data_IF_935728601271
#
_entry.id   IF_935728601271
#
_cell.length_a   1.000
_cell.length_b   1.000
_cell.length_c   1.000
_cell.angle_alpha   90.00
_cell.angle_beta   90.00
_cell.angle_gamma   90.00
#
_symmetry.space_group_name_H-M   'P 1'
#
loop_
_entity.id
_entity.type
_entity.pdbx_description
1 polymer ?
#
# COMPACT_ATOMS: atom_id res chain seq x y z
N UNK A 1 17.87 -30.72 33.64
CA UNK A 1 17.27 -30.29 33.09
C UNK A 1 17.96 -28.78 32.82
N UNK A 2 18.85 -28.54 31.63
CA UNK A 2 18.98 -27.38 31.56
C UNK A 2 18.10 -26.45 31.25
N UNK A 3 18.21 -25.48 31.86
CA UNK A 3 16.99 -24.21 31.53
C UNK A 3 18.18 -23.19 30.58
N UNK A 4 16.83 -23.74 29.38
CA UNK A 4 17.18 -23.02 28.31
C UNK A 4 17.18 -21.19 28.69
N UNK A 5 18.07 -20.72 28.64
CA UNK A 5 18.08 -19.08 28.60
C UNK A 5 16.96 -18.67 27.91
N UNK A 6 16.22 -17.71 28.15
CA UNK A 6 15.17 -16.99 27.35
C UNK A 6 15.74 -15.62 27.04
N UNK A 7 16.52 -15.79 25.91
CA UNK A 7 17.12 -15.19 25.21
C UNK A 7 16.23 -13.49 24.96
N UNK A 8 14.77 -13.86 24.30
CA UNK A 8 14.22 -13.02 23.55
C UNK A 8 12.75 -12.73 24.36
N UNK A 9 12.03 -11.92 23.96
CA UNK A 9 10.84 -11.13 24.56
C UNK A 9 9.76 -12.51 24.68
N UNK A 10 9.04 -12.58 24.90
CA UNK A 10 7.64 -14.41 24.81
C UNK A 10 6.97 -13.13 23.80
N UNK A 11 7.08 -14.01 22.14
CA UNK A 11 6.08 -13.86 21.54
C UNK A 11 4.23 -13.42 21.60
N UNK A 12 3.97 -14.28 22.77
CA UNK A 12 2.53 -14.57 23.41
C UNK A 12 1.96 -13.22 23.84
N UNK A 13 3.34 -12.19 24.62
CA UNK A 13 3.51 -11.23 24.80
C UNK A 13 3.30 -9.69 24.27
N UNK A 14 3.48 -10.23 22.59
CA UNK A 14 3.88 -9.29 21.80
C UNK A 14 2.12 -8.86 20.88
N UNK A 15 1.97 -7.71 21.73
CA UNK A 15 0.47 -7.31 21.27
C UNK A 15 0.63 -6.74 19.59
N UNK A 16 0.14 -7.12 18.63
CA UNK A 16 0.12 -6.54 17.54
C UNK A 16 -1.43 -5.69 16.90
N UNK A 17 -1.07 -4.48 16.12
CA UNK A 17 -2.41 -4.04 15.98
C UNK A 17 -2.50 -4.26 14.43
N UNK A 18 -3.75 -4.58 13.70
CA UNK A 18 -3.53 -3.99 11.79
C UNK A 18 -4.93 -3.38 11.48
N UNK A 19 -4.79 -2.60 11.04
CA UNK A 19 -5.63 -1.23 10.92
C UNK A 19 -5.95 -1.32 9.08
N UNK A 20 -7.53 -0.80 8.65
CA UNK A 20 -7.21 -0.31 7.46
C UNK A 20 -7.47 -1.86 6.37
N UNK A 21 -8.16 -2.99 7.06
CA UNK A 21 -8.37 -4.44 6.31
C UNK A 21 -6.87 -4.55 6.21
N UNK A 22 -6.10 -5.31 6.69
CA UNK A 22 -4.73 -5.92 5.89
C UNK A 22 -5.06 -7.25 6.06
N UNK A 23 -4.70 -7.97 5.16
CA UNK A 23 -5.02 -9.25 4.56
C UNK A 23 -5.19 -10.18 6.05
N UNK A 24 -6.04 -11.26 5.67
CA UNK A 24 -5.96 -12.07 6.64
C UNK A 24 -4.57 -13.20 6.97
N UNK A 25 -4.03 -13.21 5.73
CA UNK A 25 -3.20 -13.66 5.58
C UNK A 25 -1.71 -13.41 6.15
N UNK A 26 -2.08 -11.92 6.40
CA UNK A 26 -0.46 -11.55 7.41
C UNK A 26 -0.60 -11.97 8.79
N UNK A 27 -2.80 -11.78 9.21
CA UNK A 27 -2.50 -11.93 10.41
C UNK A 27 -1.90 -13.86 10.78
N UNK A 28 -2.76 -14.67 9.97
CA UNK A 28 -2.51 -16.58 9.68
C UNK A 28 -0.61 -16.39 9.91
N UNK A 29 0.11 -15.51 9.42
CA UNK A 29 1.47 -15.46 9.11
C UNK A 29 2.16 -15.81 10.21
N UNK A 30 1.55 -13.94 11.16
CA UNK A 30 1.66 -13.89 12.30
C UNK A 30 2.06 -14.74 13.55
N UNK A 31 0.29 -15.51 13.18
CA UNK A 31 -0.22 -16.87 14.50
C UNK A 31 0.65 -17.86 13.80
N UNK A 32 0.61 -18.18 12.85
CA UNK A 32 1.62 -19.74 12.43
C UNK A 32 3.63 -19.18 13.36
N UNK A 33 3.79 -17.98 13.26
CA UNK A 33 4.84 -18.07 13.70
C UNK A 33 5.14 -17.56 15.08
N UNK A 34 4.24 -17.67 16.02
CA UNK A 34 3.92 -18.05 17.66
C UNK A 34 3.59 -16.37 18.40
N UNK A 35 2.88 -15.80 17.27
CA UNK A 35 2.42 -14.52 17.75
C UNK A 35 1.10 -14.63 18.07
N UNK A 36 0.09 -14.69 19.35
CA UNK A 36 -0.85 -15.23 19.62
C UNK A 36 -2.02 -13.59 19.81
N UNK A 37 -1.20 -12.65 19.96
CA UNK A 37 -1.77 -11.48 20.22
C UNK A 37 -2.26 -10.65 19.01
N UNK A 38 -2.94 -10.95 17.89
CA UNK A 38 -3.06 -10.18 16.64
C UNK A 38 -4.41 -9.65 17.09
N UNK A 39 -4.41 -8.32 16.92
CA UNK A 39 -6.09 -7.89 16.91
C UNK A 39 -5.65 -7.29 15.19
N UNK A 40 -7.30 -7.36 14.19
CA UNK A 40 -7.15 -6.59 13.03
C UNK A 40 -8.72 -5.73 13.23
N UNK A 41 -8.44 -4.75 12.95
CA UNK A 41 -9.64 -3.77 12.55
C UNK A 41 -9.75 -3.31 11.15
N UNK A 42 -11.07 -3.36 10.79
CA UNK A 42 -11.35 -2.94 8.71
C UNK A 42 -11.07 -1.46 8.37
N UNK A 43 -11.32 -0.59 9.63
CA UNK A 43 -11.00 0.97 9.00
C UNK A 43 -9.43 1.62 9.71
N UNK A 44 -9.22 2.72 9.01
CA UNK A 44 -8.41 3.56 9.51
C UNK A 44 -8.74 4.44 10.63
N UNK A 45 -8.11 4.00 11.81
CA UNK A 45 -8.48 5.49 12.77
C UNK A 45 -7.92 6.62 12.80
N UNK A 46 -8.99 7.08 13.31
CA UNK A 46 -8.46 8.85 13.53
C UNK A 46 -7.22 9.17 14.83
N UNK A 47 -6.77 10.09 15.30
CA UNK A 47 -5.68 10.30 15.78
C UNK A 47 -6.01 9.93 17.42
N UNK A 48 -6.93 10.80 17.56
CA UNK A 48 -7.86 10.13 18.81
C UNK A 48 -7.67 8.78 19.60
N UNK A 49 -8.71 8.20 18.41
CA UNK A 49 -8.79 6.59 18.37
C UNK A 49 -7.60 5.56 18.46
N UNK A 50 -6.37 5.88 17.83
CA UNK A 50 -5.21 5.87 17.69
C UNK A 50 -3.94 6.11 19.06
N UNK A 51 -4.66 7.12 19.58
CA UNK A 51 -3.66 7.50 20.84
C UNK A 51 -4.02 6.66 21.98
N UNK A 52 -5.81 6.53 22.18
CA UNK A 52 -6.11 5.19 23.13
C UNK A 52 -5.68 4.02 22.80
N UNK A 53 -5.36 3.56 21.58
CA UNK A 53 -5.35 1.95 21.16
C UNK A 53 -4.01 1.40 21.33
N UNK A 54 -2.99 2.71 21.28
CA UNK A 54 -1.67 2.68 20.69
C UNK A 54 -0.55 2.01 21.91
N UNK A 55 -1.15 2.59 22.96
CA UNK A 55 -0.07 2.30 24.16
C UNK A 55 0.14 1.04 24.44
N UNK A 56 -0.36 0.17 24.49
CA UNK A 56 -0.08 -2.02 24.47
C UNK A 56 0.54 -2.12 23.21
N UNK A 57 0.35 -1.39 22.21
CA UNK A 57 1.04 -2.07 20.80
C UNK A 57 2.36 -2.48 20.88
N UNK A 58 2.67 -3.07 20.46
CA UNK A 58 4.21 -3.58 20.36
C UNK A 58 4.63 -3.35 18.99
N UNK A 59 3.52 -3.91 18.15
CA UNK A 59 3.67 -3.80 16.08
C UNK A 59 2.41 -3.37 15.66
N UNK A 60 2.45 -2.10 14.73
CA UNK A 60 1.34 -1.47 14.66
C UNK A 60 1.32 -1.48 13.05
N UNK A 61 0.25 -2.35 12.25
CA UNK A 61 0.35 -2.86 10.74
C UNK A 61 -0.67 -1.54 10.28
N UNK A 62 -0.46 -0.55 9.02
CA UNK A 62 -1.20 0.30 8.38
C UNK A 62 -1.23 0.42 6.98
N UNK A 63 -1.63 1.16 6.66
CA UNK A 63 -1.94 0.96 4.81
C UNK A 63 -1.97 3.06 4.84
N UNK A 64 -2.31 3.26 3.83
CA UNK A 64 -1.97 4.68 3.27
C UNK A 64 -3.03 5.63 4.33
N UNK A 65 -3.56 4.95 4.84
CA UNK A 65 -5.29 6.10 5.41
C UNK A 65 -5.12 6.55 6.75
N UNK A 66 -4.47 5.58 7.52
CA UNK A 66 -3.30 6.08 8.79
C UNK A 66 -2.53 7.01 9.10
N UNK A 67 -2.85 7.89 9.70
CA UNK A 67 -1.60 8.86 10.01
C UNK A 67 -1.05 9.10 11.45
N UNK A 68 0.31 8.86 11.30
CA UNK A 68 0.95 8.48 12.66
C UNK A 68 1.95 9.92 12.95
N UNK A 69 0.93 10.78 13.38
CA UNK A 69 2.00 11.80 13.53
C UNK A 69 2.53 11.43 14.97
N UNK A 70 3.46 12.72 15.25
CA UNK A 70 4.42 12.66 16.91
C UNK A 70 3.55 12.99 17.98
N UNK A 71 2.41 13.03 17.91
CA UNK A 71 1.29 12.89 19.04
C UNK A 71 0.79 11.40 19.36
N UNK A 72 1.13 10.44 18.19
CA UNK A 72 0.48 9.50 18.06
C UNK A 72 1.43 8.48 19.13
N UNK A 73 2.97 8.99 18.35
CA UNK A 73 3.91 7.94 18.82
C UNK A 73 4.47 8.27 20.08
N UNK A 74 3.85 9.46 20.49
CA UNK A 74 4.67 10.12 22.29
C UNK A 74 3.26 9.34 23.00
N UNK A 75 2.27 8.82 22.47
CA UNK A 75 1.57 7.95 23.33
C UNK A 75 1.99 6.57 23.09
N UNK A 76 2.81 6.20 22.20
CA UNK A 76 2.89 4.92 21.85
C UNK A 76 4.17 4.09 22.56
N UNK A 77 4.13 4.04 24.09
CA UNK A 77 4.95 3.51 25.10
C UNK A 77 5.68 2.39 25.11
N UNK A 78 4.88 1.59 24.07
CA UNK A 78 5.97 0.13 24.13
C UNK A 78 6.08 -0.43 22.43
N UNK A 79 5.58 0.65 21.46
CA UNK A 79 5.45 0.37 20.18
C UNK A 79 7.07 0.27 19.55
N UNK A 80 7.33 -0.65 18.77
CA UNK A 80 8.99 -1.08 18.46
C UNK A 80 8.78 -1.07 16.94
N UNK A 81 7.42 -1.02 16.01
CA UNK A 81 7.88 -1.19 14.65
C UNK A 81 6.06 -1.28 14.29
N UNK A 82 6.73 0.13 13.09
CA UNK A 82 5.50 -0.28 12.21
C UNK A 82 5.87 -0.59 10.66
N UNK A 83 4.99 -1.24 10.39
CA UNK A 83 4.39 -1.76 9.43
C UNK A 83 3.62 -1.17 8.27
N UNK A 84 4.17 -0.17 7.00
CA UNK A 84 3.30 0.17 6.27
C UNK A 84 2.93 -0.96 4.76
N UNK A 85 2.13 -1.72 5.12
CA UNK A 85 1.69 -2.45 3.91
C UNK A 85 1.04 -1.68 2.19
N UNK A 86 1.96 -0.33 2.05
CA UNK A 86 2.20 0.52 1.27
C UNK A 86 3.48 0.75 0.99
N UNK A 87 3.48 1.18 -0.93
CA UNK A 87 4.56 1.86 -1.11
C UNK A 87 5.15 3.00 0.08
N UNK A 88 4.40 3.97 0.25
CA UNK A 88 4.57 5.60 0.53
C UNK A 88 4.61 5.40 2.26
N UNK A 89 5.49 5.98 2.93
CA UNK A 89 5.53 6.33 4.11
C UNK A 89 5.35 7.63 4.56
N UNK A 90 4.48 8.25 3.85
CA UNK A 90 4.48 9.52 3.85
C UNK A 90 3.32 9.91 5.01
N UNK A 91 2.40 8.94 5.66
CA UNK A 91 1.54 9.18 6.67
C UNK A 91 2.17 9.16 7.64
N UNK A 92 3.70 8.53 7.72
CA UNK A 92 4.26 8.43 9.12
C UNK A 92 5.34 9.81 9.65
N UNK A 93 5.12 10.56 11.34
CA UNK A 93 6.10 11.61 11.00
C UNK A 93 7.68 10.45 11.25
N UNK A 94 8.57 10.18 10.27
CA UNK A 94 9.90 9.35 10.29
C UNK A 94 10.63 9.97 11.26
N UNK A 95 10.39 11.23 11.50
CA UNK A 95 11.69 12.27 12.59
C UNK A 95 11.42 11.53 13.74
N UNK A 96 9.81 11.90 14.50
CA UNK A 96 9.70 11.33 15.09
C UNK A 96 9.45 10.14 15.52
N UNK A 97 9.51 8.87 14.79
CA UNK A 97 9.11 7.28 14.80
C UNK A 97 11.02 6.97 15.31
N UNK A 98 11.76 7.58 14.75
CA UNK A 98 13.39 7.21 14.65
C UNK A 98 13.65 8.01 16.38
N UNK A 99 13.54 9.15 16.66
CA UNK A 99 13.86 10.18 18.09
C UNK A 99 12.87 8.93 18.99
N UNK A 100 12.18 8.11 18.82
CA UNK A 100 11.30 7.41 19.99
C UNK A 100 11.44 5.70 19.47
N UNK A 101 12.92 5.69 18.62
CA UNK A 101 12.99 4.08 18.56
C UNK A 101 12.62 3.09 17.48
N UNK A 102 11.48 3.75 17.31
CA UNK A 102 10.37 2.96 16.05
C UNK A 102 10.88 2.97 15.06
N UNK A 103 10.92 1.63 14.50
CA UNK A 103 11.47 0.72 13.16
C UNK A 103 10.03 1.15 12.19
N UNK A 104 10.38 1.96 11.13
CA UNK A 104 9.25 2.10 10.17
C UNK A 104 9.47 1.00 9.01
N UNK A 105 8.91 0.34 8.48
CA UNK A 105 9.05 -0.76 7.21
C UNK A 105 8.12 -0.61 6.55
N UNK A 106 8.31 -0.46 4.91
CA UNK A 106 7.41 -0.84 3.40
C UNK A 106 7.26 -1.50 3.11
N UNK A 107 6.63 -1.79 1.72
CA UNK A 107 6.56 -2.69 0.84
C UNK A 107 6.58 -1.81 -0.33
N UNK A 108 7.85 -1.77 -0.88
CA UNK A 108 7.66 -0.95 -2.33
C UNK A 108 7.96 -0.87 -3.67
N UNK A 109 7.84 -3.17 -3.70
CA UNK A 109 7.87 -2.93 -4.68
C UNK A 109 5.96 -3.99 -4.88
N UNK A 110 5.40 -4.06 -3.97
CA UNK A 110 4.13 -5.33 -3.84
C UNK A 110 3.24 -4.71 -4.88
N UNK A 111 2.93 -3.13 -5.58
CA UNK A 111 2.31 -3.16 -6.48
C UNK A 111 2.72 -2.55 -7.86
N UNK A 112 4.39 -2.77 -7.70
CA UNK A 112 4.97 -1.92 -9.27
C UNK A 112 4.47 -2.37 -10.25
N UNK A 113 4.28 -3.55 -10.55
CA UNK A 113 3.76 -4.42 -12.12
C UNK A 113 2.30 -4.31 -11.93
N UNK A 114 1.47 -4.24 -11.06
CA UNK A 114 0.15 -4.09 -11.22
C UNK A 114 -0.74 -2.45 -11.68
N UNK A 115 0.36 -1.55 -11.01
CA UNK A 115 0.05 -0.24 -11.46
C UNK A 115 0.18 0.18 -12.69
N UNK A 116 1.67 -0.23 -13.54
CA UNK A 116 2.05 -0.62 -14.37
C UNK A 116 1.44 -0.74 -15.50
N UNK A 117 0.80 -2.01 -15.38
CA UNK A 117 -0.08 -2.51 -16.45
C UNK A 117 -1.64 -1.58 -16.46
N UNK A 118 -1.66 -1.26 -14.98
CA UNK A 118 -3.28 -0.30 -15.34
C UNK A 118 -3.07 0.72 -15.59
N UNK A 119 -1.74 1.33 -15.54
CA UNK A 119 -1.46 2.66 -16.77
C UNK A 119 -1.67 2.21 -18.12
N UNK A 120 -1.07 1.57 -18.38
CA UNK A 120 -1.29 0.63 -20.12
C UNK A 120 -2.60 0.57 -20.38
N UNK A 121 -3.31 -0.04 -19.26
CA UNK A 121 -4.66 -0.45 -19.63
C UNK A 121 -5.89 0.84 -19.84
N UNK A 122 -5.04 2.04 -18.97
CA UNK A 122 -6.32 2.89 -19.12
C UNK A 122 -6.12 3.89 -20.14
N UNK A 123 -4.50 3.77 -20.68
CA UNK A 123 -4.43 4.66 -21.71
C UNK A 123 -4.79 4.37 -23.38
N UNK A 124 -4.73 3.22 -22.82
CA UNK A 124 -5.43 1.97 -24.66
C UNK A 124 -7.01 2.60 -24.26
N UNK A 125 -7.46 2.57 -23.27
CA UNK A 125 -9.13 2.53 -23.29
C UNK A 125 -9.62 4.09 -23.22
N UNK A 126 -8.77 5.12 -22.91
CA UNK A 126 -8.63 6.66 -23.26
C UNK A 126 -8.47 7.11 -24.93
N UNK A 127 -6.93 6.44 -25.27
CA UNK A 127 -7.38 6.67 -26.68
C UNK A 127 -7.89 5.88 -27.64
N UNK A 128 -8.30 4.97 -27.09
CA UNK A 128 -9.93 4.09 -28.12
C UNK A 128 -10.92 4.67 -27.76
N UNK A 129 -11.24 5.60 -26.86
CA UNK A 129 -12.70 6.05 -26.37
C UNK A 129 -13.52 4.55 -25.67
N UNK A 130 -13.09 3.71 -25.01
CA UNK A 130 -13.43 2.65 -24.79
C UNK A 130 -14.97 3.56 -23.59
N UNK A 131 -14.68 4.33 -22.39
CA UNK A 131 -15.11 4.43 -21.99
C UNK A 131 -16.72 4.67 -22.35
N UNK A 132 -16.10 6.04 -23.34
CA UNK A 132 -17.53 6.72 -24.21
C UNK A 132 -18.44 6.01 -24.76
N UNK A 133 -17.59 4.93 -25.72
CA UNK A 133 -18.62 3.89 -26.11
C UNK A 133 -19.12 2.62 -25.27
N UNK A 134 -18.51 2.44 -24.63
CA UNK A 134 -19.34 1.74 -23.04
C UNK A 134 -20.40 2.49 -22.65
N UNK A 135 -20.25 3.51 -22.40
CA UNK A 135 -21.73 4.31 -21.79
C UNK A 135 -22.50 4.20 -23.02
N UNK A 136 -22.63 4.46 -24.29
CA UNK A 136 -23.26 4.66 -24.93
C UNK A 136 -23.96 3.45 -25.65
N UNK A 137 -23.29 2.12 -25.15
CA UNK A 137 -23.84 0.11 -25.66
C UNK A 137 -24.92 0.46 -24.43
N UNK A 138 -24.39 0.90 -23.13
CA UNK A 138 -25.40 1.07 -22.17
C UNK A 138 -26.63 1.94 -22.03
N UNK A 139 -26.91 2.97 -22.75
CA UNK A 139 -27.46 3.69 -22.72
C UNK A 139 -28.41 3.46 -24.37
N UNK A 140 -28.17 1.98 -25.28
CA UNK A 140 -28.67 1.30 -26.10
C UNK A 140 -28.28 2.08 -27.56
N UNK A 141 -27.05 3.22 -26.94
CA UNK A 141 -26.75 3.26 -28.77
C UNK A 141 -24.98 2.81 -29.31
N UNK A 142 -25.43 2.14 -30.12
CA UNK A 142 -24.32 1.23 -30.92
C UNK A 142 -22.93 2.92 -31.73
N UNK A 143 -22.24 3.19 -30.79
CA UNK A 143 -21.28 3.63 -31.23
C UNK A 143 -19.84 2.95 -32.31
N UNK A 144 -20.51 3.03 -33.54
CA UNK A 144 -19.53 1.78 -34.29
C UNK A 144 -18.67 2.79 -35.66
N UNK A 145 -18.31 3.90 -34.80
CA UNK A 145 -17.40 4.87 -35.76
C UNK A 145 -15.84 4.38 -34.94
N UNK A 146 -14.99 4.83 -35.95
CA UNK A 146 -13.70 5.40 -35.72
C UNK A 146 -12.93 6.76 -35.05
N UNK A 147 -13.79 7.41 -35.38
CA UNK A 147 -13.65 8.85 -35.35
C UNK A 147 -13.20 9.34 -33.72
N UNK A 148 -12.06 9.85 -33.56
CA UNK A 148 -11.23 10.32 -32.19
C UNK A 148 -10.37 8.94 -31.87
N UNK A 149 -10.85 7.74 -32.15
CA UNK A 149 -9.62 6.68 -31.56
C UNK A 149 -8.59 6.61 -32.77
N UNK A 150 -7.64 6.53 -31.76
CA UNK A 150 -6.00 6.29 -32.10
C UNK A 150 -5.75 4.84 -31.61
N UNK A 151 -4.43 4.47 -32.49
CA UNK A 151 -3.67 3.61 -31.56
C UNK A 151 -2.56 4.24 -30.81
N UNK A 152 -1.92 3.26 -29.96
CA UNK A 152 -1.00 3.76 -29.52
C UNK A 152 0.73 3.77 -29.65
N UNK A 153 0.52 2.76 -30.76
CA UNK A 153 2.14 2.72 -31.89
C UNK A 153 1.89 4.25 -32.45
N UNK A 154 3.40 4.75 -32.02
CA UNK A 154 4.02 5.91 -32.67
C UNK A 154 3.58 6.61 -31.54
N UNK A 155 2.57 7.02 -30.64
CA UNK A 155 2.62 8.13 -30.27
C UNK A 155 3.55 8.46 -29.09
N UNK A 156 3.89 9.22 -28.09
CA UNK A 156 4.49 9.97 -27.39
C UNK A 156 3.86 9.90 -25.58
N UNK A 157 4.58 9.03 -24.65
CA UNK A 157 3.80 9.02 -23.37
C UNK A 157 5.18 9.65 -22.35
N UNK A 158 4.30 10.87 -22.04
CA UNK A 158 5.33 11.31 -21.27
C UNK A 158 5.30 10.52 -19.65
N UNK A 159 6.31 10.64 -18.90
CA UNK A 159 6.23 9.95 -17.88
C UNK A 159 6.76 11.20 -16.61
N UNK A 160 5.94 11.79 -15.51
CA UNK A 160 6.42 12.46 -14.90
C UNK A 160 6.68 11.37 -13.48
N UNK A 161 7.83 11.43 -12.80
CA UNK A 161 8.72 10.54 -11.45
C UNK A 161 8.98 9.07 -12.66
N UNK A 162 9.93 9.02 -12.55
CA UNK A 162 10.71 7.71 -13.26
C UNK A 162 11.67 6.68 -12.00
N UNK A 163 10.57 5.91 -11.28
CA UNK A 163 11.13 5.56 -9.91
C UNK A 163 10.75 3.89 -10.55
N UNK A 164 10.23 3.11 -9.82
CA UNK A 164 10.02 1.44 -9.74
C UNK A 164 8.61 1.59 -10.71
N UNK A 165 7.83 2.29 -10.80
CA UNK A 165 6.68 1.97 -11.59
C UNK A 165 7.01 2.60 -12.92
N UNK A 166 7.64 4.02 -12.98
CA UNK A 166 7.76 4.80 -14.19
C UNK A 166 8.63 3.87 -15.15
N UNK A 167 9.44 3.47 -14.89
CA UNK A 167 10.48 2.77 -15.34
C UNK A 167 9.46 1.43 -16.14
N UNK A 168 8.71 0.51 -15.25
CA UNK A 168 7.90 -0.55 -15.96
C UNK A 168 6.78 0.22 -16.75
N UNK A 169 6.51 1.33 -16.63
CA UNK A 169 5.20 1.64 -17.24
C UNK A 169 6.14 2.04 -19.33
N UNK A 170 7.45 2.48 -18.97
CA UNK A 170 8.24 2.78 -19.86
C UNK A 170 8.65 1.48 -20.65
N UNK A 171 8.78 0.81 -20.21
CA UNK A 171 9.17 -0.51 -20.88
C UNK A 171 7.73 -1.28 -21.47
N UNK A 172 6.63 -1.20 -20.67
CA UNK A 172 5.86 -1.81 -21.51
C UNK A 172 5.10 -0.63 -22.34
N UNK A 173 4.91 0.43 -22.40
CA UNK A 173 5.06 1.19 -23.82
C UNK A 173 5.59 1.35 -24.82
N UNK A 174 7.30 1.10 -24.74
CA UNK A 174 8.10 0.85 -25.69
C UNK A 174 7.67 -0.19 -26.55
N UNK A 175 7.43 -1.39 -26.00
CA UNK A 175 7.11 -2.80 -26.32
C UNK A 175 5.59 -2.34 -26.93
N UNK A 176 4.25 -1.55 -26.89
CA UNK A 176 3.40 -0.91 -27.39
C UNK A 176 3.85 -0.46 -28.90
N UNK A 177 4.97 0.14 -28.59
CA UNK A 177 5.77 0.98 -30.18
C UNK A 177 5.62 2.27 -29.67
N UNK A 178 5.25 2.73 -28.49
CA UNK A 178 5.17 4.47 -27.98
C UNK A 178 6.43 4.69 -28.37
N UNK A 179 6.67 5.97 -27.98
CA UNK A 179 8.11 6.85 -27.38
C UNK A 179 7.81 7.32 -25.90
N UNK A 180 8.83 7.18 -25.23
CA UNK A 180 8.80 7.48 -24.36
C UNK A 180 9.76 8.62 -23.28
#
# INVERSE_FOLDING_TARGET
MSKTAITSYPKERINILFLENISDKAVQQFKQNGYTNVRRLGGALSEEELIREIGNVHLLGIRSKTHIPARVLAAATKLQAIGCFCIGVNQVDLKAATRSGVVVFNAPYSNTRSVAELVIGAAIMLIRRIPDKNKAAHEGVWLKDAKGSFELRGKTLGIIGYGNIGSQVSVLAEALGMKV
#
